data_IF_793386020114
#
_entry.id   IF_793386020114
#
_cell.length_a   1.000
_cell.length_b   1.000
_cell.length_c   1.000
_cell.angle_alpha   90.00
_cell.angle_beta   90.00
_cell.angle_gamma   90.00
#
_symmetry.space_group_name_H-M   'P 1'
#
loop_
_entity.id
_entity.type
_entity.pdbx_description
1 polymer ?
#
# COMPACT_ATOMS: atom_id res chain seq x y z
N UNK A 1 26.02 -16.59 12.74
CA UNK A 1 25.37 -15.62 12.69
C UNK A 1 24.87 -14.97 11.25
N UNK A 2 23.64 -14.98 11.17
CA UNK A 2 22.58 -14.84 9.68
C UNK A 2 22.57 -13.27 9.48
N UNK A 3 23.51 -12.90 8.85
CA UNK A 3 23.65 -11.11 8.41
C UNK A 3 22.62 -11.16 7.71
N UNK A 4 21.45 -10.52 8.04
CA UNK A 4 19.90 -10.08 7.76
C UNK A 4 20.22 -8.93 7.06
N UNK A 5 20.67 -8.79 5.40
CA UNK A 5 20.58 -7.79 4.42
C UNK A 5 20.27 -8.46 3.22
N UNK A 6 19.01 -8.50 2.99
CA UNK A 6 19.24 -7.31 1.37
C UNK A 6 17.80 -6.98 0.80
N UNK A 7 16.86 -7.34 1.82
CA UNK A 7 15.70 -5.89 1.88
C UNK A 7 14.99 -5.35 0.96
N UNK A 8 15.73 -3.84 1.38
CA UNK A 8 16.12 -2.78 0.88
C UNK A 8 16.67 -2.93 -0.56
N UNK A 9 17.31 -3.54 -1.04
CA UNK A 9 18.05 -3.80 -2.47
C UNK A 9 16.76 -4.23 -3.20
N UNK A 10 16.00 -5.19 -2.60
CA UNK A 10 15.25 -5.91 -3.39
C UNK A 10 13.70 -5.25 -3.59
N UNK A 11 13.72 -4.38 -2.44
CA UNK A 11 12.37 -3.20 -2.30
C UNK A 11 12.97 -2.19 -3.75
N UNK A 12 13.68 -2.04 -3.65
CA UNK A 12 14.19 -1.01 -4.81
C UNK A 12 14.42 -1.50 -6.22
N UNK A 13 14.57 -2.34 -6.45
CA UNK A 13 14.52 -3.21 -7.46
C UNK A 13 12.86 -3.18 -8.11
N UNK A 14 12.33 -3.74 -6.61
CA UNK A 14 10.85 -3.78 -7.15
C UNK A 14 9.92 -2.65 -6.73
N UNK A 15 10.45 -1.69 -7.17
CA UNK A 15 9.60 -0.45 -6.78
C UNK A 15 9.90 0.28 -8.46
N UNK A 16 11.59 -0.10 -8.93
CA UNK A 16 11.36 0.22 -10.09
C UNK A 16 10.97 -0.32 -11.19
N UNK A 17 10.91 -1.51 -10.83
CA UNK A 17 10.23 -2.50 -11.81
C UNK A 17 8.41 -1.92 -12.44
N UNK A 18 7.57 -1.72 -10.88
CA UNK A 18 6.66 -1.41 -10.56
C UNK A 18 6.57 -0.06 -10.93
N UNK A 19 7.11 0.81 -11.44
CA UNK A 19 7.46 2.05 -11.53
C UNK A 19 7.78 2.51 -13.67
N UNK A 20 8.32 1.20 -13.95
CA UNK A 20 8.58 0.85 -15.43
C UNK A 20 7.26 0.36 -16.07
N UNK A 21 6.56 -0.21 -15.25
CA UNK A 21 5.37 -0.89 -15.69
C UNK A 21 4.19 -0.22 -15.53
N UNK A 22 3.84 1.00 -14.93
CA UNK A 22 2.51 1.44 -14.50
C UNK A 22 1.70 1.82 -15.60
N UNK A 23 1.83 2.55 -16.66
CA UNK A 23 1.18 2.75 -17.31
C UNK A 23 0.78 1.21 -18.64
N UNK A 24 1.34 -0.01 -17.99
CA UNK A 24 0.94 -1.10 -18.95
C UNK A 24 -1.00 -1.26 -18.72
N UNK A 25 -1.32 -1.69 -19.66
CA UNK A 25 -2.72 -1.72 -19.36
C UNK A 25 -2.85 -2.94 -19.90
N UNK A 26 -3.63 -3.77 -19.02
CA UNK A 26 -4.31 -5.27 -18.99
C UNK A 26 -5.46 -5.24 -19.79
N UNK A 27 -5.85 -5.98 -20.58
CA UNK A 27 -7.27 -6.32 -20.94
C UNK A 27 -8.18 -6.09 -20.26
N UNK A 28 -9.32 -5.47 -19.98
CA UNK A 28 -10.30 -5.40 -18.83
C UNK A 28 -9.82 -4.76 -17.46
N UNK A 29 -8.68 -4.46 -17.32
CA UNK A 29 -8.48 -4.07 -16.06
C UNK A 29 -9.26 -2.95 -16.24
N UNK A 30 -9.65 -2.76 -14.56
CA UNK A 30 -10.28 -1.28 -14.21
C UNK A 30 -9.37 -0.61 -13.68
N UNK A 31 -9.41 0.49 -13.61
CA UNK A 31 -8.47 2.20 -13.41
C UNK A 31 -9.35 3.02 -12.93
N UNK A 32 -9.29 3.83 -12.22
CA UNK A 32 -9.77 4.80 -11.56
C UNK A 32 -9.16 6.03 -12.14
N UNK A 33 -10.19 6.31 -13.14
CA UNK A 33 -10.06 8.02 -14.27
C UNK A 33 -10.04 8.68 -13.56
N UNK A 34 -10.15 9.31 -12.57
CA UNK A 34 -9.90 10.56 -11.58
C UNK A 34 -10.28 10.22 -9.96
N UNK A 35 -9.45 11.01 -9.16
CA UNK A 35 -10.16 11.44 -7.75
C UNK A 35 -8.89 11.33 -6.95
N UNK A 36 -8.92 12.83 -6.15
CA UNK A 36 -8.00 12.67 -5.36
C UNK A 36 -8.60 11.75 -4.16
N UNK A 37 -7.96 10.63 -3.35
CA UNK A 37 -8.29 10.23 -2.37
C UNK A 37 -8.92 11.49 -1.13
N UNK A 38 -10.14 10.89 -0.71
CA UNK A 38 -10.41 11.83 0.04
C UNK A 38 -10.28 11.29 1.74
N UNK A 39 -9.87 12.43 2.84
CA UNK A 39 -9.54 11.47 4.04
C UNK A 39 -10.66 10.67 4.78
N UNK A 40 -11.41 10.77 4.05
CA UNK A 40 -12.98 10.13 4.69
C UNK A 40 -12.24 8.71 4.01
N UNK A 41 -12.71 8.44 3.12
CA UNK A 41 -11.98 7.25 2.36
C UNK A 41 -10.86 6.63 2.90
N UNK A 42 -9.69 7.49 3.17
CA UNK A 42 -9.00 6.58 3.58
C UNK A 42 -9.66 6.35 5.26
N UNK A 43 -9.84 7.01 6.22
CA UNK A 43 -10.63 6.95 7.62
C UNK A 43 -11.28 5.62 7.30
N UNK A 44 -12.28 5.60 6.26
CA UNK A 44 -13.02 4.16 6.09
C UNK A 44 -12.41 3.17 6.11
N UNK A 45 -11.16 2.88 5.09
CA UNK A 45 -10.33 1.97 4.45
C UNK A 45 -9.18 1.24 5.77
N UNK A 46 -8.96 2.34 6.57
CA UNK A 46 -8.52 1.94 8.08
C UNK A 46 -9.40 1.11 8.80
N UNK A 47 -10.99 1.77 8.99
CA UNK A 47 -11.31 0.69 9.67
C UNK A 47 -11.78 -0.42 9.31
N UNK A 48 -11.87 -0.76 7.86
CA UNK A 48 -12.22 -1.87 7.74
C UNK A 48 -10.86 -2.98 7.85
N UNK A 49 -9.63 -2.23 7.69
CA UNK A 49 -8.44 -2.96 7.81
C UNK A 49 -8.23 -3.51 9.67
N UNK A 50 -8.45 -2.30 10.29
CA UNK A 50 -8.46 -2.09 11.67
C UNK A 50 -9.77 -1.63 12.23
N UNK A 51 -10.54 -2.79 12.43
CA UNK A 51 -12.34 -2.51 12.84
C UNK A 51 -11.99 -2.29 14.42
N UNK A 52 -10.95 -2.36 15.04
CA UNK A 52 -10.63 -1.92 16.23
C UNK A 52 -10.26 -0.40 16.51
N UNK A 53 -11.22 0.36 16.69
CA UNK A 53 -11.04 2.01 17.16
C UNK A 53 -10.16 2.08 18.29
N UNK A 54 -10.07 1.49 19.22
CA UNK A 54 -8.93 1.77 20.51
C UNK A 54 -7.73 0.88 20.03
N UNK A 55 -7.36 -0.15 18.88
CA UNK A 55 -6.26 -0.29 19.02
C UNK A 55 -5.14 0.58 19.16
N UNK A 56 -5.03 1.75 19.09
CA UNK A 56 -3.87 2.43 19.13
C UNK A 56 -3.70 3.37 20.66
N UNK A 57 -4.30 2.32 21.63
CA UNK A 57 -3.69 2.91 23.13
C UNK A 57 -4.61 1.95 24.25
N UNK A 58 -5.36 1.39 24.30
CA UNK A 58 -5.46 0.33 25.67
C UNK A 58 -5.05 -0.40 26.13
N UNK A 59 -3.52 -0.55 25.92
CA UNK A 59 -2.85 -1.05 26.86
C UNK A 59 -2.16 0.02 28.33
N UNK A 60 -3.02 0.29 29.15
CA UNK A 60 -3.11 0.49 30.25
C UNK A 60 -4.40 0.37 30.90
#
# INVERSE_FOLDING_TARGET
MATRLPKIKEKAKTEALVLDHKDERYPVQQVATDGKVTKKEVKEAVKEINPDLNSLGSRG
#
